data_IF_470721319590
#
_entry.id   IF_470721319590
#
_cell.length_a   1.000
_cell.length_b   1.000
_cell.length_c   1.000
_cell.angle_alpha   90.00
_cell.angle_beta   90.00
_cell.angle_gamma   90.00
#
_symmetry.space_group_name_H-M   'P 1'
#
loop_
_entity.id
_entity.type
_entity.pdbx_description
1 polymer ?
#
# COMPACT_ATOMS: atom_id res chain seq x y z
N UNK A 1 -36.06 -37.39 3.16
CA UNK A 1 -35.25 -37.91 2.50
C UNK A 1 -33.79 -37.34 3.14
N UNK A 2 -33.17 -38.62 3.67
CA UNK A 2 -31.18 -37.72 4.07
C UNK A 2 -30.07 -38.39 3.42
N UNK A 3 -29.58 -37.29 3.13
CA UNK A 3 -28.13 -37.35 2.50
C UNK A 3 -27.37 -37.67 2.97
N UNK A 4 -26.67 -38.90 2.62
CA UNK A 4 -25.48 -39.16 3.43
C UNK A 4 -23.98 -38.55 3.51
N UNK A 5 -23.57 -38.91 4.49
CA UNK A 5 -22.51 -38.28 5.52
C UNK A 5 -21.08 -38.84 5.04
N UNK A 6 -20.43 -38.03 4.21
CA UNK A 6 -19.10 -38.88 3.45
C UNK A 6 -17.51 -38.76 4.33
N UNK A 7 -17.20 -40.26 5.21
CA UNK A 7 -16.49 -40.15 6.20
C UNK A 7 -14.89 -39.61 5.27
N UNK A 8 -13.67 -38.89 5.42
CA UNK A 8 -12.58 -39.39 5.21
C UNK A 8 -11.57 -40.40 5.47
N UNK A 9 -12.00 -41.13 4.72
CA UNK A 9 -10.45 -42.65 5.11
C UNK A 9 -9.63 -42.28 4.26
N UNK A 10 -8.69 -42.90 5.16
CA UNK A 10 -7.28 -43.08 5.07
C UNK A 10 -6.94 -43.92 3.55
N UNK A 11 -5.94 -43.37 2.91
CA UNK A 11 -5.13 -43.95 1.69
C UNK A 11 -4.44 -44.82 2.65
N UNK A 12 -4.11 -46.29 1.89
CA UNK A 12 -3.31 -47.07 1.95
C UNK A 12 -2.32 -47.77 1.40
N UNK A 13 -1.35 -46.97 1.20
CA UNK A 13 -0.15 -47.15 0.36
C UNK A 13 1.20 -45.79 0.29
N UNK A 14 1.98 -46.66 1.92
CA UNK A 14 3.18 -45.62 1.76
C UNK A 14 3.97 -45.91 0.59
N UNK A 15 4.40 -45.38 -0.31
CA UNK A 15 5.05 -44.77 -1.03
C UNK A 15 5.69 -43.50 -0.99
N UNK A 16 7.16 -43.20 -0.28
CA UNK A 16 7.97 -42.03 -0.51
C UNK A 16 8.15 -41.28 -1.51
N UNK A 17 7.79 -40.46 -2.12
CA UNK A 17 8.43 -39.75 -3.13
C UNK A 17 9.31 -39.23 -3.03
N UNK A 18 10.94 -39.22 -3.33
CA UNK A 18 11.94 -38.38 -3.64
C UNK A 18 11.57 -37.14 -4.15
N UNK A 19 11.32 -36.23 -3.66
CA UNK A 19 11.47 -35.38 -4.30
C UNK A 19 13.38 -35.11 -4.68
N UNK A 20 13.71 -34.55 -6.21
CA UNK A 20 14.78 -34.34 -6.56
C UNK A 20 15.17 -32.56 -5.81
N UNK A 21 14.88 -31.99 -5.34
CA UNK A 21 14.80 -30.27 -5.30
C UNK A 21 14.73 -30.29 -3.93
N UNK A 22 15.19 -31.13 -2.95
CA UNK A 22 15.28 -30.89 -1.14
C UNK A 22 16.28 -30.81 -0.99
N UNK A 23 17.10 -29.50 -0.61
CA UNK A 23 18.37 -29.22 -0.29
C UNK A 23 18.64 -29.71 0.72
N UNK A 24 19.83 -29.93 1.54
CA UNK A 24 19.70 -30.47 2.97
C UNK A 24 19.45 -29.95 3.99
N UNK A 25 18.62 -30.59 4.88
CA UNK A 25 18.56 -29.44 5.90
C UNK A 25 19.31 -29.92 7.22
N UNK A 26 19.95 -28.25 7.07
CA UNK A 26 20.86 -27.92 8.48
C UNK A 26 20.13 -28.20 9.97
N UNK A 27 20.30 -29.20 10.84
CA UNK A 27 19.56 -28.85 12.13
C UNK A 27 20.11 -27.82 12.96
N UNK A 28 19.53 -27.40 13.71
CA UNK A 28 20.05 -26.06 14.81
C UNK A 28 20.93 -26.98 15.94
N UNK A 29 21.34 -27.93 15.75
CA UNK A 29 22.41 -28.52 16.74
C UNK A 29 23.70 -28.69 16.25
N UNK A 30 24.25 -28.44 14.96
CA UNK A 30 25.22 -28.69 13.76
C UNK A 30 25.63 -27.13 14.11
N UNK A 31 25.59 -26.40 14.44
CA UNK A 31 25.92 -24.84 14.77
C UNK A 31 26.61 -24.44 15.95
N UNK A 32 26.07 -25.07 16.80
CA UNK A 32 27.38 -25.20 17.88
C UNK A 32 28.80 -25.57 18.20
N UNK A 33 29.03 -26.59 16.82
CA UNK A 33 29.88 -27.44 17.31
C UNK A 33 31.66 -26.47 16.90
N UNK A 34 31.70 -25.54 16.13
CA UNK A 34 32.62 -25.05 15.97
C UNK A 34 33.71 -24.06 16.90
N UNK A 35 34.96 -24.55 16.97
CA UNK A 35 35.11 -24.25 18.65
C UNK A 35 36.11 -22.78 18.09
N UNK A 36 36.22 -22.22 19.42
CA UNK A 36 37.03 -20.96 19.84
C UNK A 36 38.21 -21.16 19.36
N UNK A 37 38.81 -20.36 17.84
CA UNK A 37 40.42 -20.39 17.79
C UNK A 37 40.82 -19.04 18.34
N UNK A 38 41.41 -19.83 19.75
CA UNK A 38 41.91 -18.50 20.47
C UNK A 38 43.35 -18.18 19.67
N UNK A 39 43.37 -16.85 19.24
CA UNK A 39 44.14 -16.20 18.64
C UNK A 39 45.25 -15.64 19.50
N UNK A 40 46.56 -15.83 19.94
CA UNK A 40 47.02 -14.73 20.99
C UNK A 40 47.07 -13.40 20.65
N UNK A 41 46.94 -12.73 21.01
CA UNK A 41 46.68 -10.85 21.04
C UNK A 41 48.05 -10.43 21.75
N UNK A 42 49.15 -10.16 21.24
CA UNK A 42 50.32 -9.71 21.49
C UNK A 42 49.91 -8.16 22.04
N UNK A 43 50.59 -8.13 23.37
CA UNK A 43 49.91 -6.88 24.07
C UNK A 43 50.15 -5.59 23.92
N UNK A 44 50.40 -5.10 22.58
CA UNK A 44 50.89 -3.94 22.43
C UNK A 44 49.39 -3.28 21.42
N UNK A 45 48.24 -3.83 21.45
CA UNK A 45 47.19 -3.40 20.32
C UNK A 45 45.92 -2.56 21.13
N UNK A 46 46.28 -2.92 22.80
CA UNK A 46 45.32 -2.15 23.41
C UNK A 46 45.17 -0.70 23.86
N UNK A 47 46.47 -0.19 23.71
CA UNK A 47 46.65 1.74 24.05
C UNK A 47 45.92 2.34 22.60
N UNK A 48 46.92 1.49 21.54
CA UNK A 48 46.05 2.09 20.23
C UNK A 48 44.56 2.00 19.81
N UNK A 49 43.88 1.43 20.42
CA UNK A 49 42.54 1.12 20.24
C UNK A 49 41.72 2.11 21.36
N UNK A 50 42.56 2.65 22.56
CA UNK A 50 41.94 3.38 23.50
C UNK A 50 41.95 4.93 22.79
N UNK A 51 43.10 4.92 22.44
CA UNK A 51 43.39 6.76 22.41
C UNK A 51 42.70 6.83 20.56
N UNK A 52 42.09 5.76 19.75
CA UNK A 52 41.27 6.37 18.70
C UNK A 52 39.44 6.15 19.35
N UNK A 53 39.22 5.61 20.58
CA UNK A 53 38.20 5.95 20.54
C UNK A 53 38.21 6.75 21.82
N UNK A 54 39.28 7.58 22.26
CA UNK A 54 39.55 8.82 22.85
C UNK A 54 38.80 10.24 22.14
N UNK A 55 39.20 10.17 20.83
CA UNK A 55 39.11 11.18 19.84
C UNK A 55 37.91 11.38 18.83
N UNK A 56 37.07 10.93 19.47
CA UNK A 56 35.41 10.54 18.79
C UNK A 56 34.34 10.92 20.59
N UNK A 57 34.74 11.92 21.44
CA UNK A 57 33.83 12.40 22.27
C UNK A 57 33.76 14.02 22.32
N UNK A 58 32.76 14.36 21.30
CA UNK A 58 32.93 15.67 21.17
C UNK A 58 31.18 15.73 21.54
N UNK A 59 31.27 15.96 23.20
CA UNK A 59 29.91 16.15 23.76
C UNK A 59 28.73 15.95 23.64
N UNK A 60 28.03 15.26 22.39
CA UNK A 60 26.90 14.94 22.40
C UNK A 60 26.44 13.61 23.42
N UNK A 61 26.25 13.87 24.78
CA UNK A 61 25.40 13.14 25.24
C UNK A 61 23.94 12.79 25.44
N UNK A 62 23.76 13.03 24.21
CA UNK A 62 22.10 12.88 23.61
C UNK A 62 22.11 11.25 23.48
N UNK A 63 21.04 10.46 24.13
CA UNK A 63 20.37 9.22 23.45
C UNK A 63 19.65 9.79 22.17
N UNK A 64 19.83 9.39 21.29
CA UNK A 64 18.84 9.54 19.84
C UNK A 64 17.77 9.58 20.25
N UNK A 65 16.76 10.46 20.29
CA UNK A 65 15.49 10.04 20.80
C UNK A 65 14.90 9.60 19.23
N UNK A 66 13.59 8.44 19.47
CA UNK A 66 13.00 7.48 18.68
C UNK A 66 12.62 8.59 17.77
N UNK A 67 13.24 8.54 16.23
CA UNK A 67 12.23 8.84 14.95
C UNK A 67 10.74 9.10 15.52
N UNK A 68 9.91 8.43 15.81
CA UNK A 68 8.53 8.87 16.27
C UNK A 68 8.84 10.02 17.31
N UNK A 69 9.54 9.91 18.30
CA UNK A 69 9.23 11.53 19.03
C UNK A 69 10.07 12.99 18.20
N UNK A 70 10.15 12.64 16.61
CA UNK A 70 10.03 13.42 16.20
C UNK A 70 8.97 14.42 15.64
N UNK A 71 8.27 13.10 15.21
CA UNK A 71 6.97 13.43 14.12
C UNK A 71 5.67 14.34 14.85
N UNK A 72 5.57 15.11 14.30
CA UNK A 72 4.81 16.00 14.51
C UNK A 72 3.65 16.39 13.68
N UNK A 73 2.52 15.64 13.73
CA UNK A 73 1.14 15.79 12.80
C UNK A 73 0.96 16.81 11.95
N UNK A 74 0.91 17.59 13.09
CA UNK A 74 0.19 19.45 12.99
C UNK A 74 1.26 20.11 11.80
N UNK A 75 2.38 19.94 11.83
CA UNK A 75 3.31 20.43 11.03
C UNK A 75 2.94 19.99 9.47
N UNK A 76 2.74 19.09 9.15
CA UNK A 76 2.06 18.21 8.01
C UNK A 76 0.41 18.28 7.64
N UNK A 77 0.47 18.18 6.27
CA UNK A 77 -0.17 18.37 5.19
C UNK A 77 -0.67 17.42 4.19
N UNK A 78 -0.43 16.24 4.40
CA UNK A 78 -0.30 14.82 3.20
C UNK A 78 -1.07 14.97 2.25
N UNK A 79 -0.54 14.94 0.84
CA UNK A 79 -0.72 14.98 -0.81
C UNK A 79 -0.49 13.85 -1.53
N UNK A 80 -1.20 13.46 -2.37
CA UNK A 80 -0.91 12.22 -3.50
C UNK A 80 -1.20 13.26 -4.92
N UNK A 81 -0.15 12.43 -5.99
CA UNK A 81 -0.65 12.83 -7.34
C UNK A 81 -0.45 11.67 -7.91
N UNK A 82 -1.18 11.32 -8.65
CA UNK A 82 -1.44 10.28 -10.30
C UNK A 82 -1.09 11.12 -11.22
N UNK A 83 0.31 10.33 -11.22
CA UNK A 83 0.17 10.81 -13.41
C UNK A 83 -0.29 9.43 -14.32
N UNK A 84 -1.90 9.45 -14.90
CA UNK A 84 -2.07 8.94 -15.64
C UNK A 84 -1.17 8.89 -16.57
N UNK A 85 -0.47 9.66 -17.37
CA UNK A 85 0.24 9.99 -18.65
C UNK A 85 1.97 9.00 -18.39
N UNK A 86 1.83 8.69 -17.09
CA UNK A 86 2.50 8.06 -16.50
C UNK A 86 2.83 6.73 -16.47
N UNK A 87 1.87 6.59 -16.11
CA UNK A 87 1.55 4.95 -15.84
C UNK A 87 1.34 3.99 -16.72
N UNK A 88 1.75 2.74 -16.81
CA UNK A 88 2.58 1.74 -18.00
C UNK A 88 1.06 0.13 -17.21
N UNK A 89 0.48 0.52 -16.28
CA UNK A 89 -0.54 -0.28 -15.98
C UNK A 89 0.32 -1.98 -15.52
N UNK A 90 1.46 -1.67 -15.06
CA UNK A 90 2.20 -2.83 -14.41
C UNK A 90 1.95 -3.70 -13.07
N UNK A 91 0.51 -3.11 -12.08
CA UNK A 91 0.74 -3.97 -11.10
C UNK A 91 1.30 -3.87 -9.78
N UNK A 92 2.13 -3.23 -10.11
CA UNK A 92 3.36 -3.81 -9.08
C UNK A 92 3.01 -2.58 -7.77
N UNK A 93 2.18 -1.82 -8.19
CA UNK A 93 1.74 -0.95 -6.67
C UNK A 93 0.58 -1.26 -5.84
N UNK A 94 -0.01 -2.56 -6.51
CA UNK A 94 -1.17 -3.41 -6.17
C UNK A 94 -0.47 -4.32 -4.75
N UNK A 95 0.79 -5.02 -5.39
CA UNK A 95 1.14 -5.77 -5.21
C UNK A 95 2.15 -5.68 -3.85
N UNK A 96 3.26 -4.47 -4.26
CA UNK A 96 3.40 -3.70 -3.05
C UNK A 96 2.86 -3.12 -1.85
N UNK A 97 1.77 -2.29 -2.36
CA UNK A 97 0.64 -2.24 -1.12
C UNK A 97 0.11 -3.43 -0.39
N UNK A 98 -0.28 -4.40 -0.81
CA UNK A 98 -0.71 -6.00 -0.14
C UNK A 98 0.54 -6.11 0.77
N UNK A 99 1.57 -6.36 0.17
CA UNK A 99 2.80 -7.44 1.00
C UNK A 99 3.05 -6.15 2.52
N UNK A 100 3.26 -5.06 2.21
CA UNK A 100 3.39 -4.03 3.19
C UNK A 100 2.18 -3.67 4.15
N UNK A 101 0.58 -3.81 3.62
CA UNK A 101 -0.01 -3.55 4.67
C UNK A 101 -1.01 -4.86 4.79
N UNK A 102 -0.11 -6.32 4.57
CA UNK A 102 -0.74 -7.13 4.99
C UNK A 102 -2.73 -7.35 4.29
N UNK A 103 -2.71 -6.61 3.01
CA UNK A 103 -4.20 -6.65 2.39
C UNK A 103 -4.23 -8.35 2.23
N UNK A 104 -5.62 -8.86 2.33
CA UNK A 104 -5.97 -10.14 2.00
C UNK A 104 -5.80 -10.74 0.39
N UNK A 105 -4.69 -11.90 0.28
CA UNK A 105 -4.16 -11.81 -1.41
C UNK A 105 -5.43 -12.10 -2.60
N UNK A 106 -6.57 -12.29 -1.91
CA UNK A 106 -8.13 -12.20 -2.60
C UNK A 106 -7.81 -11.01 -3.63
N UNK A 107 -7.77 -11.33 -4.54
CA UNK A 107 -7.93 -9.54 -5.47
C UNK A 107 -9.18 -8.86 -5.28
N UNK A 108 -10.29 -9.28 -4.87
CA UNK A 108 -11.36 -8.29 -4.47
C UNK A 108 -10.79 -7.70 -3.23
N UNK A 109 -10.49 -7.49 -2.68
CA UNK A 109 -9.80 -7.01 -1.27
C UNK A 109 -8.42 -6.06 -1.74
N UNK A 110 -8.83 -4.57 -2.21
CA UNK A 110 -7.64 -3.85 -2.00
C UNK A 110 -7.65 -2.51 -1.62
N UNK A 111 -6.42 -2.09 -1.32
CA UNK A 111 -6.49 -0.40 -0.45
C UNK A 111 -5.91 0.12 -1.65
N UNK A 112 -5.53 -0.22 -3.22
CA UNK A 112 -5.42 0.43 -4.33
C UNK A 112 -5.22 -0.25 -5.34
N UNK A 113 -5.87 -0.39 -6.86
CA UNK A 113 -6.00 -0.81 -7.61
C UNK A 113 -5.43 -0.11 -8.93
N UNK A 114 -5.61 -1.07 -10.19
CA UNK A 114 -5.31 -0.19 -11.59
C UNK A 114 -6.59 -0.53 -12.19
N UNK A 115 -7.51 0.48 -12.60
CA UNK A 115 -8.14 0.08 -14.15
C UNK A 115 -7.17 0.67 -14.94
N UNK A 116 -8.10 -0.11 -16.12
CA UNK A 116 -8.04 0.28 -17.43
C UNK A 116 -9.13 1.01 -18.17
N UNK A 117 -9.04 1.96 -18.93
CA UNK A 117 -9.87 2.92 -19.04
C UNK A 117 -9.62 2.95 -20.94
N UNK A 118 -10.72 2.35 -21.91
CA UNK A 118 -10.46 2.34 -22.91
C UNK A 118 -11.70 3.23 -23.13
N UNK A 119 -11.47 4.58 -24.32
CA UNK A 119 -12.45 5.48 -24.80
C UNK A 119 -12.48 4.88 -26.41
N UNK A 120 -13.78 4.79 -26.71
CA UNK A 120 -14.15 4.14 -28.08
C UNK A 120 -14.35 5.63 -29.04
N UNK A 121 -14.57 5.59 -30.30
CA UNK A 121 -14.69 6.65 -31.50
C UNK A 121 -16.03 7.00 -31.38
N UNK A 122 -17.45 6.38 -30.44
CA UNK A 122 -18.62 6.90 -30.08
C UNK A 122 -18.58 7.58 -28.66
N UNK A 123 -17.35 7.64 -28.09
CA UNK A 123 -17.15 8.44 -26.57
C UNK A 123 -17.25 8.00 -25.87
N UNK A 124 -17.80 6.78 -26.05
CA UNK A 124 -18.22 5.39 -24.77
C UNK A 124 -16.64 5.21 -23.69
N UNK A 125 -16.68 5.37 -22.69
CA UNK A 125 -15.51 5.16 -21.62
C UNK A 125 -15.34 3.70 -21.22
N UNK A 126 -15.49 2.64 -21.26
CA UNK A 126 -14.92 1.40 -20.73
C UNK A 126 -13.96 0.99 -20.21
N UNK A 127 -14.57 0.74 -18.67
CA UNK A 127 -13.72 0.71 -17.73
C UNK A 127 -13.24 -1.19 -17.04
N UNK A 128 -12.63 -1.41 -16.93
CA UNK A 128 -11.53 -2.76 -16.34
C UNK A 128 -10.81 -2.77 -15.33
N UNK A 129 -10.74 -3.70 -14.59
CA UNK A 129 -9.58 -4.00 -13.20
C UNK A 129 -9.62 -5.36 -12.99
N UNK A 130 -9.29 -6.35 -13.96
CA UNK A 130 -8.75 -7.47 -13.94
C UNK A 130 -7.92 -7.69 -12.54
N UNK A 131 -8.37 -8.26 -11.59
CA UNK A 131 -7.44 -8.47 -10.30
C UNK A 131 -7.21 -7.57 -9.87
N UNK A 132 -7.80 -6.40 -9.44
CA UNK A 132 -7.67 -4.98 -9.54
C UNK A 132 -6.40 -4.61 -9.84
N UNK A 133 -5.66 -4.97 -10.92
CA UNK A 133 -4.61 -4.82 -11.71
C UNK A 133 -3.60 -5.37 -11.64
N UNK A 134 -3.62 -6.44 -10.07
CA UNK A 134 -2.41 -6.87 -9.65
C UNK A 134 -1.15 -7.33 -10.69
N UNK A 135 -2.26 -8.08 -11.44
CA UNK A 135 -1.10 -8.77 -12.51
C UNK A 135 -0.62 -8.31 -13.45
N UNK A 136 -1.24 -6.72 -13.73
CA UNK A 136 -0.91 -6.05 -14.29
C UNK A 136 -1.91 -6.47 -15.91
N UNK A 137 -2.03 -5.96 -16.89
CA UNK A 137 -2.81 -5.44 -18.28
C UNK A 137 -1.96 -6.94 -19.30
N UNK A 138 -2.14 -8.07 -19.91
CA UNK A 138 -2.04 -8.91 -20.65
C UNK A 138 -1.22 -7.57 -21.57
N UNK A 139 -0.06 -8.03 -21.97
CA UNK A 139 1.14 -7.49 -23.37
C UNK A 139 0.72 -7.76 -24.71
N UNK A 140 -0.01 -6.47 -25.11
CA UNK A 140 -0.17 -7.08 -26.71
C UNK A 140 -1.25 -5.57 -26.92
N UNK A 141 -1.03 -5.81 -28.21
CA UNK A 141 -1.77 -4.37 -28.71
C UNK A 141 -2.94 -4.13 -28.40
N UNK A 142 -3.47 -2.89 -28.02
CA UNK A 142 -4.89 -2.31 -27.20
C UNK A 142 -6.00 -2.60 -28.07
N UNK A 143 -7.06 -3.11 -28.04
CA UNK A 143 -8.15 -3.58 -28.65
C UNK A 143 -8.33 -2.72 -29.69
N UNK A 144 -8.19 -3.17 -30.81
CA UNK A 144 -8.76 -2.16 -31.92
C UNK A 144 -10.47 -1.93 -31.51
N UNK A 145 -11.05 -2.61 -31.33
CA UNK A 145 -12.31 -2.12 -30.86
C UNK A 145 -13.21 -2.47 -29.68
N UNK A 146 -13.97 -2.07 -29.54
CA UNK A 146 -14.75 -2.96 -27.96
C UNK A 146 -16.07 -2.30 -28.64
N UNK A 147 -17.20 -3.26 -27.73
CA UNK A 147 -18.41 -3.12 -28.39
C UNK A 147 -18.54 -2.80 -29.69
N UNK A 148 -17.85 -3.25 -31.11
CA UNK A 148 -18.42 -2.69 -32.37
C UNK A 148 -17.65 -1.61 -32.45
N UNK A 149 -17.29 -0.57 -31.67
CA UNK A 149 -16.77 1.02 -32.03
C UNK A 149 -15.39 0.53 -31.86
N UNK A 150 -14.63 1.64 -32.45
CA UNK A 150 -12.89 1.52 -32.78
C UNK A 150 -12.64 2.18 -31.67
N UNK A 151 -11.44 1.60 -30.84
CA UNK A 151 -10.89 2.19 -29.90
C UNK A 151 -9.84 3.80 -30.19
N UNK A 152 -10.11 4.56 -29.37
CA UNK A 152 -9.73 5.84 -29.79
C UNK A 152 -8.56 6.24 -28.47
N UNK A 153 -8.69 6.05 -27.53
CA UNK A 153 -7.60 6.10 -26.42
C UNK A 153 -7.69 4.68 -25.06
N UNK A 154 -6.19 4.28 -24.49
CA UNK A 154 -6.10 3.50 -23.90
C UNK A 154 -5.49 3.82 -22.53
N UNK A 155 -5.88 4.06 -21.40
CA UNK A 155 -5.05 4.60 -20.34
C UNK A 155 -5.29 3.61 -19.30
N UNK A 156 -4.28 3.53 -18.16
CA UNK A 156 -3.92 3.43 -17.37
C UNK A 156 -4.32 4.18 -15.78
N UNK A 157 -5.36 3.84 -15.15
CA UNK A 157 -5.39 4.73 -13.67
C UNK A 157 -5.73 3.83 -12.71
N UNK A 158 -4.63 4.22 -11.59
CA UNK A 158 -4.62 4.36 -10.36
C UNK A 158 -5.53 4.51 -9.26
N UNK A 159 -6.52 3.99 -8.95
CA UNK A 159 -7.04 4.45 -7.57
C UNK A 159 -6.48 3.87 -6.61
N UNK A 160 -7.11 4.63 -5.20
CA UNK A 160 -6.68 4.92 -4.08
C UNK A 160 -7.71 5.16 -3.25
N UNK A 161 -7.77 5.24 -1.94
CA UNK A 161 -8.59 6.08 -1.02
C UNK A 161 -8.20 7.73 -1.47
N UNK A 162 -9.12 8.38 -1.32
CA UNK A 162 -8.76 10.05 -1.79
C UNK A 162 -8.33 10.79 -0.58
N UNK A 163 -8.34 9.96 0.30
CA UNK A 163 -8.12 10.72 2.37
C UNK A 163 -8.93 11.93 1.85
N UNK A 164 -10.08 12.41 1.86
CA UNK A 164 -10.63 13.51 1.98
C UNK A 164 -10.57 14.40 3.02
N UNK A 165 -10.52 15.71 2.77
CA UNK A 165 -10.99 16.92 4.02
C UNK A 165 -12.00 16.50 4.41
N UNK A 166 -13.11 16.97 3.65
CA UNK A 166 -15.07 16.46 4.12
C UNK A 166 -14.63 15.03 4.16
N UNK A 167 -14.57 14.14 4.17
CA UNK A 167 -14.41 12.54 4.63
C UNK A 167 -16.21 12.13 4.86
N UNK A 168 -17.25 11.60 4.08
CA UNK A 168 -18.26 10.82 4.61
C UNK A 168 -18.16 9.85 5.44
N UNK A 169 -16.86 9.23 5.13
CA UNK A 169 -17.21 7.51 6.07
C UNK A 169 -16.70 8.24 7.01
N UNK A 170 -16.34 9.12 7.64
CA UNK A 170 -16.20 9.72 8.92
C UNK A 170 -17.47 10.02 10.07
N UNK A 171 -18.45 10.86 9.31
CA UNK A 171 -19.65 11.12 9.71
C UNK A 171 -20.12 9.92 10.00
N UNK A 172 -20.29 8.99 9.16
CA UNK A 172 -21.68 7.84 9.46
C UNK A 172 -20.85 6.71 10.66
N UNK A 173 -19.53 7.04 10.85
CA UNK A 173 -18.76 5.87 11.59
C UNK A 173 -19.89 6.21 12.95
N UNK A 174 -20.74 5.16 13.53
CA UNK A 174 -21.43 4.70 14.71
C UNK A 174 -20.72 4.67 16.44
N UNK A 175 -19.47 4.59 16.03
CA UNK A 175 -18.43 4.21 16.83
C UNK A 175 -17.37 5.09 16.76
N UNK A 176 -17.13 6.51 16.07
CA UNK A 176 -15.79 7.05 15.50
C UNK A 176 -14.54 5.87 15.64
N UNK A 177 -14.76 5.08 14.97
CA UNK A 177 -13.75 4.00 14.95
C UNK A 177 -12.95 4.57 13.43
N UNK A 178 -13.68 5.39 12.77
CA UNK A 178 -12.99 6.04 11.35
C UNK A 178 -12.49 7.27 11.73
N UNK A 179 -11.51 7.71 12.00
CA UNK A 179 -11.53 9.19 12.13
C UNK A 179 -9.62 10.28 11.21
N UNK A 180 -9.68 11.45 11.66
CA UNK A 180 -8.91 12.18 10.54
C UNK A 180 -7.84 12.19 11.78
N UNK A 181 -6.21 12.40 11.79
CA UNK A 181 -5.67 12.92 12.40
C UNK A 181 -5.03 13.92 12.20
N UNK A 182 -4.23 14.58 12.81
CA UNK A 182 -3.66 16.34 12.89
C UNK A 182 -3.22 16.59 11.52
N UNK A 183 -2.63 16.04 10.64
CA UNK A 183 -2.09 16.11 9.37
C UNK A 183 -2.95 14.97 8.36
N UNK A 184 -4.33 15.56 8.52
CA UNK A 184 -5.59 14.80 8.12
C UNK A 184 -5.37 13.68 7.59
N UNK A 185 -4.55 12.77 7.56
CA UNK A 185 -4.69 11.67 7.44
C UNK A 185 -6.12 10.77 7.67
N UNK A 186 -7.26 9.80 7.06
CA UNK A 186 -7.99 9.40 7.58
C UNK A 186 -7.54 7.86 7.65
N UNK A 187 -7.68 7.30 8.92
CA UNK A 187 -7.29 5.90 10.06
C UNK A 187 -8.99 5.27 10.14
N UNK A 188 -8.47 4.27 10.61
CA UNK A 188 -9.34 3.07 11.07
C UNK A 188 -8.97 2.57 12.56
N UNK A 189 -9.30 3.10 13.72
CA UNK A 189 -9.42 2.19 14.84
C UNK A 189 -10.24 0.84 14.96
N UNK A 190 -9.07 -0.25 14.81
CA UNK A 190 -9.48 -1.43 14.87
C UNK A 190 -9.91 -2.02 15.97
N UNK A 191 -10.00 -1.44 17.21
CA UNK A 191 -10.00 -1.93 18.37
C UNK A 191 -11.40 -1.52 18.44
N UNK A 192 -12.21 -0.15 17.54
CA UNK A 192 -13.29 0.31 18.10
C UNK A 192 -14.21 -0.07 17.18
N UNK A 193 -13.71 -0.55 16.03
CA UNK A 193 -14.48 -0.90 14.75
C UNK A 193 -15.57 -1.85 14.81
N UNK A 194 -16.78 -2.08 14.63
CA UNK A 194 -17.82 -3.26 14.91
C UNK A 194 -18.17 -3.83 13.56
N UNK A 195 -17.36 -3.26 12.12
CA UNK A 195 -17.16 -4.16 11.13
C UNK A 195 -18.88 -3.94 10.48
N UNK A 196 -19.61 -2.84 10.52
CA UNK A 196 -21.34 -2.25 10.06
C UNK A 196 -21.24 -1.82 8.53
N UNK A 197 -19.64 -1.83 7.72
CA UNK A 197 -19.96 -1.42 7.01
C UNK A 197 -20.85 0.33 6.22
N UNK A 198 -21.01 0.63 6.81
CA UNK A 198 -21.70 2.12 7.00
C UNK A 198 -20.76 2.86 5.93
N UNK A 199 -19.29 3.14 6.64
CA UNK A 199 -18.15 3.50 5.96
C UNK A 199 -18.00 3.52 4.80
N UNK A 200 -18.04 1.93 4.23
CA UNK A 200 -18.21 1.67 2.57
C UNK A 200 -19.15 2.13 1.67
N UNK A 201 -20.45 2.29 2.29
CA UNK A 201 -21.55 2.58 1.65
C UNK A 201 -21.35 4.05 1.50
N UNK A 202 -20.96 4.72 2.42
CA UNK A 202 -21.04 6.61 2.46
C UNK A 202 -19.78 6.65 1.15
N UNK A 203 -18.63 5.81 1.13
CA UNK A 203 -17.62 6.69 0.03
C UNK A 203 -17.98 6.13 -0.95
N UNK A 204 -17.56 7.53 -1.83
CA UNK A 204 -18.47 7.43 -3.27
C UNK A 204 -17.18 6.87 -4.13
N UNK A 205 -16.18 6.64 -3.64
CA UNK A 205 -14.95 5.83 -4.54
C UNK A 205 -14.67 4.56 -4.50
N UNK A 206 -15.45 3.74 -3.98
CA UNK A 206 -15.46 2.09 -3.37
C UNK A 206 -14.69 1.68 -2.94
N UNK A 207 -13.27 2.59 -2.07
CA UNK A 207 -11.82 2.64 -1.67
C UNK A 207 -12.40 2.12 -0.25
N UNK A 208 -12.96 1.23 0.65
CA UNK A 208 -12.84 0.53 1.58
C UNK A 208 -13.55 -0.79 1.08
N UNK A 209 -13.05 -1.91 2.40
CA UNK A 209 -14.06 -3.15 2.10
C UNK A 209 -13.85 -3.09 3.91
N UNK A 210 -14.48 -4.79 4.21
CA UNK A 210 -14.17 -5.33 4.98
C UNK A 210 -13.12 -6.26 5.60
N UNK A 211 -12.36 -6.43 6.26
CA UNK A 211 -11.36 -7.79 6.69
C UNK A 211 -11.96 -9.10 6.42
N UNK A 212 -12.19 -9.95 5.62
CA UNK A 212 -12.65 -11.14 5.86
C UNK A 212 -12.55 -12.15 6.57
N UNK A 213 -13.07 -12.73 6.74
CA UNK A 213 -13.06 -13.96 8.05
C UNK A 213 -11.89 -14.98 7.80
N UNK A 214 -11.12 -14.97 8.43
CA UNK A 214 -10.10 -15.95 8.24
C UNK A 214 -8.47 -14.93 7.86
N UNK A 215 -8.66 -13.90 7.42
CA UNK A 215 -7.72 -12.60 7.34
C UNK A 215 -7.51 -11.56 7.93
N UNK A 216 -6.53 -11.28 8.93
CA UNK A 216 -6.34 -10.34 9.91
C UNK A 216 -5.66 -9.19 9.32
N UNK A 217 -5.56 -7.58 9.59
CA UNK A 217 -4.98 -6.76 10.02
C UNK A 217 -3.63 -6.97 10.34
N UNK A 218 -2.51 -5.98 9.88
CA UNK A 218 -1.43 -6.06 10.72
C UNK A 218 -1.45 -6.58 11.86
N UNK A 219 -2.28 -5.71 12.82
CA UNK A 219 -2.97 -5.65 14.27
C UNK A 219 -3.69 -7.49 14.60
N UNK A 220 -3.47 -8.00 13.54
CA UNK A 220 -4.60 -9.21 13.99
C UNK A 220 -5.99 -9.31 14.42
N UNK A 221 -6.47 -8.60 13.37
CA UNK A 221 -8.21 -7.80 13.81
C UNK A 221 -8.53 -8.21 12.47
N UNK A 222 -9.68 -9.29 12.48
CA UNK A 222 -10.52 -9.14 11.60
C UNK A 222 -12.10 -8.77 11.55
N UNK A 223 -12.79 -8.86 10.49
CA UNK A 223 -14.46 -8.19 10.68
C UNK A 223 -14.37 -6.85 10.62
N UNK A 224 -13.35 -6.13 10.62
CA UNK A 224 -12.92 -4.14 10.59
C UNK A 224 -13.16 -3.81 9.19
N UNK A 225 -13.54 -2.71 8.97
CA UNK A 225 -13.19 -1.69 8.05
C UNK A 225 -11.58 -1.01 7.54
N UNK A 226 -11.50 -1.98 6.44
CA UNK A 226 -9.67 -1.40 5.86
C UNK A 226 -10.02 -0.46 4.53
N UNK A 227 -9.16 0.15 4.53
CA UNK A 227 -9.02 1.08 3.46
C UNK A 227 -7.21 1.19 3.11
N UNK A 228 -6.74 2.57 1.91
CA UNK A 228 -5.19 3.05 2.39
C UNK A 228 -5.23 4.10 3.17
N UNK A 229 -4.26 3.96 3.92
CA UNK A 229 -3.69 5.09 4.96
C UNK A 229 -2.72 6.19 4.52
N UNK A 230 -2.36 6.01 3.51
CA UNK A 230 -0.67 6.46 3.01
C UNK A 230 0.19 5.76 3.47
N UNK A 231 0.10 4.37 4.26
CA UNK A 231 1.18 3.82 4.82
C UNK A 231 1.42 4.37 5.79
N UNK A 232 0.59 5.10 6.96
CA UNK A 232 0.70 5.84 8.06
C UNK A 232 2.07 5.29 9.08
N UNK A 233 2.30 4.20 8.89
CA UNK A 233 3.13 3.66 9.71
C UNK A 233 4.87 4.13 8.93
N UNK A 234 5.26 4.53 7.58
CA UNK A 234 6.21 4.52 6.88
C UNK A 234 6.29 6.07 7.18
N UNK A 235 5.09 6.82 6.69
CA UNK A 235 5.13 8.20 6.43
C UNK A 235 5.55 8.83 7.16
N UNK A 236 5.24 8.50 8.91
CA UNK A 236 5.41 8.97 10.15
C UNK A 236 6.77 8.88 10.50
N UNK A 237 7.81 7.39 10.08
CA UNK A 237 9.02 7.67 9.66
C UNK A 237 10.02 7.82 8.85
N UNK A 238 9.19 8.85 8.29
CA UNK A 238 10.06 9.85 6.84
C UNK A 238 10.29 9.18 5.85
N UNK A 239 9.64 7.33 5.40
CA UNK A 239 9.55 6.71 4.72
C UNK A 239 8.45 6.99 3.69
N UNK A 240 8.55 6.96 2.23
CA UNK A 240 7.38 7.40 1.08
C UNK A 240 6.32 6.04 1.15
N UNK A 241 5.09 6.28 0.71
CA UNK A 241 4.45 4.92 1.08
C UNK A 241 4.88 4.20 -0.14
N UNK A 242 4.81 2.40 0.32
CA UNK A 242 5.10 1.46 -0.46
C UNK A 242 4.79 1.84 -2.47
N UNK A 243 3.49 2.16 -2.82
CA UNK A 243 3.58 1.80 -3.90
C UNK A 243 3.71 3.23 -4.28
N UNK A 244 4.61 4.30 -4.14
CA UNK A 244 5.26 5.43 -4.43
C UNK A 244 6.50 4.55 -4.70
N UNK A 245 7.04 4.17 -4.10
CA UNK A 245 8.58 3.50 -3.66
C UNK A 245 8.79 2.67 -4.87
N UNK A 246 7.81 1.30 -4.55
CA UNK A 246 7.83 0.55 -6.22
C UNK A 246 7.81 1.00 -7.57
N UNK A 247 7.05 2.19 -7.78
CA UNK A 247 6.43 2.93 -9.15
C UNK A 247 7.90 2.85 -10.04
N UNK A 248 8.08 2.31 -11.16
CA UNK A 248 9.17 2.43 -11.88
C UNK A 248 9.54 3.89 -13.19
N UNK A 249 8.09 4.24 -12.78
CA UNK A 249 8.14 5.09 -13.96
C UNK A 249 7.59 6.31 -13.30
N UNK A 250 7.48 6.65 -11.73
CA UNK A 250 7.04 7.35 -10.95
C UNK A 250 5.84 8.40 -11.50
N UNK A 251 4.72 7.15 -11.69
CA UNK A 251 3.39 7.63 -11.74
C UNK A 251 2.48 7.84 -10.66
N UNK A 252 3.30 7.76 -9.28
CA UNK A 252 2.91 7.84 -8.05
C UNK A 252 3.27 8.87 -7.16
N UNK A 253 3.10 10.24 -7.07
CA UNK A 253 3.78 11.32 -6.11
C UNK A 253 3.21 11.24 -4.98
N UNK A 254 4.08 11.68 -3.87
CA UNK A 254 3.47 11.74 -2.81
C UNK A 254 4.16 12.64 -1.78
N UNK A 255 3.84 14.00 -0.80
CA UNK A 255 4.47 14.60 -0.07
C UNK A 255 3.40 15.49 0.91
N UNK A 256 3.91 16.31 1.07
CA UNK A 256 3.87 17.46 1.97
C UNK A 256 3.06 18.71 1.31
N UNK A 257 1.55 18.81 1.49
CA UNK A 257 1.70 20.24 0.52
C UNK A 257 1.44 21.32 1.60
N UNK A 258 2.59 21.71 2.96
CA UNK A 258 2.59 22.56 3.19
C UNK A 258 3.97 22.79 2.58
N UNK A 259 4.71 22.12 2.16
CA UNK A 259 6.30 21.84 1.39
C UNK A 259 5.94 22.65 -0.26
N UNK A 260 6.45 23.25 -0.56
CA UNK A 260 6.38 24.07 -1.79
C UNK A 260 7.55 23.00 -2.87
N UNK A 261 8.45 22.67 -2.16
CA UNK A 261 9.29 21.71 -2.76
C UNK A 261 8.71 20.24 -2.92
N UNK A 262 8.26 19.78 -2.31
CA UNK A 262 7.53 18.73 -2.31
C UNK A 262 6.89 18.15 -3.76
N UNK A 263 7.37 17.32 -3.76
CA UNK A 263 7.00 16.13 -5.44
C UNK A 263 5.39 16.47 -5.79
N UNK A 264 4.39 16.55 -4.78
CA UNK A 264 3.03 17.30 -5.10
C UNK A 264 2.79 17.76 -5.25
N UNK A 265 3.73 18.98 -4.23
CA UNK A 265 3.17 20.84 -4.61
C UNK A 265 3.85 21.15 -6.19
N UNK A 266 5.17 20.33 -6.35
CA UNK A 266 5.57 20.61 -7.81
C UNK A 266 4.79 20.09 -8.61
N UNK A 267 4.23 19.18 -8.83
CA UNK A 267 3.30 18.34 -9.87
C UNK A 267 1.81 19.28 -10.46
N UNK A 268 1.47 19.50 -8.81
CA UNK A 268 0.12 20.68 -9.11
C UNK A 268 0.49 21.59 -9.52
N UNK A 269 1.79 22.35 -9.41
CA UNK A 269 2.03 23.41 -10.02
C UNK A 269 2.42 23.51 -11.51
N UNK A 270 2.87 22.98 -11.97
CA UNK A 270 3.62 22.27 -13.44
C UNK A 270 2.49 21.81 -14.04
N UNK A 271 1.66 21.20 -13.66
CA UNK A 271 0.51 20.64 -14.47
C UNK A 271 -0.71 20.88 -14.12
N UNK A 272 -1.69 20.61 -14.98
CA UNK A 272 -3.16 20.63 -14.33
C UNK A 272 -3.53 19.49 -13.87
N UNK A 273 -4.38 19.12 -12.74
CA UNK A 273 -4.64 18.39 -11.39
C UNK A 273 -6.32 18.54 -11.77
N UNK A 274 -6.88 16.96 -12.00
CA UNK A 274 -8.38 16.93 -11.40
C UNK A 274 -7.99 16.41 -10.09
N UNK A 275 -9.08 16.41 -9.12
CA UNK A 275 -10.17 15.45 -8.58
C UNK A 275 -11.10 14.97 -8.43
N UNK A 276 -10.99 13.80 -8.18
CA UNK A 276 -12.68 12.67 -8.77
C UNK A 276 -13.20 13.37 -7.96
N UNK A 277 -14.79 13.15 -8.55
CA UNK A 277 -15.75 13.09 -8.34
C UNK A 277 -15.95 14.66 -7.16
N UNK A 278 -15.69 16.16 -7.64
CA UNK A 278 -15.11 17.62 -7.13
C UNK A 278 -16.68 18.08 -6.85
N UNK A 279 -17.70 17.54 -7.64
CA UNK A 279 -18.91 17.66 -7.46
C UNK A 279 -19.73 17.47 -5.92
N UNK A 280 -19.31 16.54 -5.41
CA UNK A 280 -19.61 15.72 -4.38
C UNK A 280 -19.01 16.60 -2.80
N UNK A 281 -18.38 17.52 -3.06
CA UNK A 281 -17.39 18.01 -2.10
C UNK A 281 -17.16 17.62 -1.09
N UNK A 282 -16.38 16.56 -0.96
CA UNK A 282 -15.64 15.58 -0.19
C UNK A 282 -14.28 16.39 0.03
N UNK A 283 -13.71 17.06 -1.22
CA UNK A 283 -12.32 17.80 -0.96
C UNK A 283 -11.07 16.80 -0.90
N UNK A 284 -11.02 16.17 -1.58
CA UNK A 284 -10.07 14.91 -1.94
C UNK A 284 -8.59 15.60 -1.90
N UNK A 285 -7.52 14.93 -1.11
CA UNK A 285 -6.15 15.11 -1.28
C UNK A 285 -5.14 14.05 -2.29
N UNK A 286 -6.03 13.66 -2.95
CA UNK A 286 -5.48 12.66 -4.14
C UNK A 286 -6.01 13.54 -6.03
N UNK A 287 -5.11 14.21 -6.16
CA UNK A 287 -5.11 14.49 -7.61
C UNK A 287 -4.66 13.56 -8.88
N UNK A 288 -5.12 13.96 -9.93
CA UNK A 288 -4.50 12.96 -11.23
C UNK A 288 -4.37 14.25 -12.23
N UNK A 289 -3.31 13.91 -12.62
CA UNK A 289 -2.40 13.99 -14.14
C UNK A 289 -3.00 13.38 -15.41
N UNK A 290 -3.73 14.26 -15.99
CA UNK A 290 -3.96 13.63 -17.71
C UNK A 290 -5.24 12.64 -17.32
N UNK A 291 -6.14 13.15 -16.66
CA UNK A 291 -7.73 12.93 -16.76
C UNK A 291 -8.33 14.47 -17.15
N UNK A 292 -9.18 13.84 -18.42
CA UNK A 292 -10.10 14.84 -18.50
C UNK A 292 -11.43 14.88 -17.39
N UNK A 293 -11.84 15.83 -16.94
CA UNK A 293 -12.70 15.92 -15.53
C UNK A 293 -13.73 14.67 -16.09
N UNK A 294 -13.98 13.60 -15.01
CA UNK A 294 -15.00 12.62 -14.90
C UNK A 294 -16.48 13.38 -14.75
N UNK A 295 -16.83 13.70 -16.09
CA UNK A 295 -18.36 14.15 -16.21
C UNK A 295 -18.98 12.60 -15.05
N UNK A 296 -19.63 13.51 -13.56
CA UNK A 296 -19.99 12.51 -12.51
C UNK A 296 -21.41 12.06 -13.15
#
# INVERSE_FOLDING_TARGET
MSHPVIDPATDPDGSATNDPLAGPRISRRTVLGLGVVAVPCLAGSTILFDRLMALGDDGATGTPEPIEARYDPAAHRWGFVVDTNRCIGCGLCVVACKEENHVPDDPEYTRTWVERQTTTADGVVHVDSPEGGMYGFEPGPAPVAVGGSAVTDVRFVPRLCMQCEEPPCTGVCPVGATYRTADGVILVDEDRCIGCGYCLVACPYGARYIVPAGDVTPRGVAGVADKCTFCYHRITTGRRPACVEVCPVGARLYGDLNDPASPVSVAMREAPTIVLKADLGTKPRVAYIGMEGEAG
#
